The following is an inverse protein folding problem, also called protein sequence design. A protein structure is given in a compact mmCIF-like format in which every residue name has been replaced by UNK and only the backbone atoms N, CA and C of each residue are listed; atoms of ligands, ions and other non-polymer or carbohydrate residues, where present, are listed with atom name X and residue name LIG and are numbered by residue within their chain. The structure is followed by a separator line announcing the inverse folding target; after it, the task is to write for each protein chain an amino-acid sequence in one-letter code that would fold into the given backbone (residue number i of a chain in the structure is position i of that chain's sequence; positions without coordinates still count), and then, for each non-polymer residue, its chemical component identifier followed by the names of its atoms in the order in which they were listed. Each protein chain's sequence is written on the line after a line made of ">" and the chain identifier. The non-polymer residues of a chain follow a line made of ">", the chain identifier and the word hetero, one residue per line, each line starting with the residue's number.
data_IF_892726342238
#
_entry.id   IF_892726342238
#
_cell.length_a   1.000
_cell.length_b   1.000
_cell.length_c   1.000
_cell.angle_alpha   90.00
_cell.angle_beta   90.00
_cell.angle_gamma   90.00
#
_symmetry.space_group_name_H-M   'P 1'
#
loop_
_entity.id
_entity.type
_entity.pdbx_description
1 polymer ?
#
# COMPACT_ATOMS: atom_id res chain seq x y z
N UNK A 1 -13.52 -19.39 -45.97
CA UNK A 1 -13.28 -18.33 -46.00
C UNK A 1 -11.78 -18.27 -45.24
N UNK A 2 -10.87 -17.99 -45.95
CA UNK A 2 -9.44 -18.34 -45.38
C UNK A 2 -9.40 -17.27 -43.96
N UNK A 3 -9.30 -17.81 -43.37
CA UNK A 3 -8.77 -16.76 -41.99
C UNK A 3 -7.48 -16.20 -42.33
N UNK A 4 -7.87 -14.73 -42.32
CA UNK A 4 -6.63 -13.95 -42.53
C UNK A 4 -5.46 -14.23 -41.32
N UNK A 5 -4.51 -14.73 -41.44
CA UNK A 5 -3.17 -14.56 -40.51
C UNK A 5 -3.53 -13.00 -39.51
N UNK A 6 -3.53 -13.48 -38.29
CA UNK A 6 -3.31 -12.29 -37.35
C UNK A 6 -2.19 -11.42 -37.32
N UNK A 7 -1.36 -10.34 -38.12
CA UNK A 7 -0.25 -10.11 -37.53
C UNK A 7 0.25 -10.15 -36.08
N UNK A 8 1.44 -11.10 -35.97
CA UNK A 8 1.84 -11.04 -35.29
C UNK A 8 2.13 -10.00 -33.94
N UNK A 9 2.73 -9.00 -34.64
CA UNK A 9 2.58 -7.66 -34.21
C UNK A 9 1.81 -6.94 -33.29
N UNK A 10 0.32 -6.91 -34.22
CA UNK A 10 -0.80 -6.93 -33.63
C UNK A 10 -1.24 -7.71 -32.46
N UNK A 11 -0.71 -8.84 -32.17
CA UNK A 11 -0.96 -9.77 -31.54
C UNK A 11 -0.67 -9.57 -30.12
N UNK A 12 1.19 -9.17 -30.36
CA UNK A 12 1.86 -8.88 -29.38
C UNK A 12 1.91 -7.56 -28.91
N UNK A 13 1.51 -6.62 -29.27
CA UNK A 13 0.55 -5.58 -29.10
C UNK A 13 -0.17 -5.87 -28.05
N UNK A 14 -1.65 -6.20 -28.89
CA UNK A 14 -2.50 -6.71 -27.80
C UNK A 14 -2.17 -7.04 -26.06
N UNK A 15 -1.08 -8.44 -26.26
CA UNK A 15 -1.11 -9.17 -24.93
C UNK A 15 -0.45 -7.51 -23.66
N UNK A 16 0.47 -6.97 -24.72
CA UNK A 16 1.51 -6.20 -23.38
C UNK A 16 0.27 -4.99 -23.16
N UNK A 17 -0.60 -4.34 -24.19
CA UNK A 17 -1.64 -3.30 -24.38
C UNK A 17 -2.30 -4.20 -22.81
N UNK A 18 -2.56 -4.84 -22.53
CA UNK A 18 -3.78 -5.74 -21.30
C UNK A 18 -2.76 -6.00 -20.49
N UNK A 19 -1.60 -6.58 -20.48
CA UNK A 19 -0.56 -6.66 -19.25
C UNK A 19 -0.58 -5.36 -18.93
N UNK A 20 -0.42 -4.08 -19.46
CA UNK A 20 -0.07 -2.67 -18.73
C UNK A 20 -1.13 -2.43 -17.77
N UNK A 21 -2.97 -2.87 -18.60
CA UNK A 21 -3.93 -2.63 -17.66
C UNK A 21 -4.03 -2.96 -16.63
N UNK A 22 -3.69 -4.81 -16.83
CA UNK A 22 -4.00 -5.32 -15.21
C UNK A 22 -2.84 -4.55 -14.60
N UNK A 23 -1.13 -4.48 -14.62
CA UNK A 23 -0.69 -3.66 -14.09
C UNK A 23 -0.83 -2.48 -13.27
N UNK A 24 -2.19 -1.71 -13.77
CA UNK A 24 -2.03 -0.01 -13.87
C UNK A 24 -3.45 -0.78 -12.36
N UNK A 25 -4.25 -1.52 -13.24
CA UNK A 25 -5.31 -1.48 -11.98
C UNK A 25 -4.90 -2.33 -10.70
N UNK A 26 -4.27 -3.36 -10.75
CA UNK A 26 -3.58 -4.29 -9.27
C UNK A 26 -3.10 -3.32 -8.59
N UNK A 27 -1.85 -2.28 -9.48
CA UNK A 27 -0.96 -1.34 -9.03
C UNK A 27 -1.64 -0.31 -7.75
N UNK A 28 -3.02 -0.23 -9.00
CA UNK A 28 -3.58 1.37 -8.43
C UNK A 28 -4.70 0.74 -7.11
N UNK A 29 -5.18 -0.65 -7.09
CA UNK A 29 -5.81 -1.16 -5.63
C UNK A 29 -4.98 -1.30 -4.96
N UNK A 30 -3.67 -1.54 -4.82
CA UNK A 30 -3.03 -1.81 -3.70
C UNK A 30 -2.35 -0.11 -3.39
N UNK A 31 -2.44 0.34 -4.01
CA UNK A 31 -2.25 1.95 -3.64
C UNK A 31 -3.68 2.51 -2.85
N UNK A 32 -4.90 2.13 -3.15
CA UNK A 32 -6.20 2.73 -2.79
C UNK A 32 -6.19 2.06 -1.11
N UNK A 33 -5.72 0.57 -1.23
CA UNK A 33 -6.26 -0.41 0.08
C UNK A 33 -5.46 0.47 0.86
N UNK A 34 -3.95 0.84 0.31
CA UNK A 34 -2.93 0.94 1.32
C UNK A 34 -2.99 2.65 2.37
N UNK A 35 -3.55 3.31 0.96
CA UNK A 35 -3.83 4.81 1.36
C UNK A 35 -5.17 4.80 2.55
N UNK A 36 -6.01 4.05 2.40
CA UNK A 36 -7.40 3.62 3.01
C UNK A 36 -7.54 3.16 4.48
N UNK A 37 -6.59 2.28 4.48
CA UNK A 37 -5.78 0.83 5.34
C UNK A 37 -4.75 0.96 5.60
N UNK A 38 -4.19 2.02 5.60
CA UNK A 38 -2.45 1.53 6.34
C UNK A 38 -1.85 0.46 6.20
N UNK A 39 -2.54 -0.62 5.27
CA UNK A 39 -1.74 -1.92 5.46
C UNK A 39 -1.45 -2.17 3.85
N UNK A 40 -0.77 -3.45 3.74
CA UNK A 40 -0.27 -3.79 2.28
C UNK A 40 -2.04 -4.83 2.07
N UNK A 41 -2.30 -4.68 0.77
CA UNK A 41 -3.32 -5.72 0.17
C UNK A 41 -2.26 -6.59 -0.11
N UNK A 42 -3.21 -8.11 0.44
CA UNK A 42 -2.43 -9.14 -0.19
C UNK A 42 -2.72 -9.13 -1.77
N UNK A 43 -1.50 -9.73 -2.71
CA UNK A 43 -1.00 -10.03 -3.92
C UNK A 43 -2.25 -10.24 -4.63
N UNK A 44 -2.64 -11.51 -4.41
CA UNK A 44 -3.87 -12.47 -5.13
C UNK A 44 -5.34 -11.22 -5.42
N UNK A 45 -5.26 -10.72 -4.57
CA UNK A 45 -6.93 -10.24 -4.73
C UNK A 45 -6.79 -9.09 -5.58
N UNK A 46 -5.34 -8.28 -5.52
CA UNK A 46 -5.36 -6.87 -5.66
C UNK A 46 -4.93 -7.69 -7.71
N UNK A 47 -4.54 -8.17 -8.32
CA UNK A 47 -3.89 -9.04 -9.54
C UNK A 47 -5.43 -9.33 -9.53
N UNK A 48 -6.39 -10.13 -9.01
CA UNK A 48 -7.68 -10.82 -9.58
C UNK A 48 -8.65 -9.68 -10.30
N UNK A 49 -8.49 -8.59 -9.38
CA UNK A 49 -9.14 -7.06 -10.15
C UNK A 49 -8.39 -6.56 -11.24
N UNK A 50 -7.25 -6.93 -11.72
CA UNK A 50 -6.79 -6.26 -12.70
C UNK A 50 -6.80 -7.47 -13.81
N UNK A 51 -7.12 -8.84 -13.78
CA UNK A 51 -7.26 -9.68 -14.27
C UNK A 51 -9.16 -10.01 -14.65
N UNK A 52 -9.81 -9.39 -13.76
CA UNK A 52 -10.95 -9.30 -14.10
C UNK A 52 -11.10 -7.89 -15.26
N UNK A 53 -10.68 -7.11 -15.46
CA UNK A 53 -10.49 -6.24 -16.86
C UNK A 53 -10.67 -7.10 -17.68
N UNK A 54 -9.41 -7.63 -18.17
CA UNK A 54 -9.23 -8.38 -19.13
C UNK A 54 -9.61 -9.26 -19.60
N UNK A 55 -10.56 -10.03 -18.80
CA UNK A 55 -11.60 -10.97 -18.48
C UNK A 55 -12.83 -10.49 -19.32
N UNK A 56 -13.05 -9.10 -18.77
CA UNK A 56 -14.44 -8.70 -19.15
C UNK A 56 -14.36 -8.26 -20.96
N UNK A 57 -12.75 -7.51 -21.47
CA UNK A 57 -12.55 -7.40 -22.42
C UNK A 57 -12.67 -8.51 -23.46
N UNK A 58 -11.54 -9.38 -23.23
CA UNK A 58 -11.37 -10.70 -24.00
C UNK A 58 -13.14 -11.64 -24.19
N UNK A 59 -14.02 -11.54 -22.99
CA UNK A 59 -15.10 -12.20 -22.76
C UNK A 59 -15.98 -11.06 -24.02
N UNK A 60 -15.86 -10.30 -24.52
CA UNK A 60 -16.87 -9.09 -24.71
C UNK A 60 -16.54 -8.91 -26.24
N UNK A 61 -15.20 -8.96 -26.46
CA UNK A 61 -14.60 -8.87 -27.70
C UNK A 61 -15.11 -10.29 -28.41
N UNK A 62 -15.54 -11.58 -27.67
CA UNK A 62 -15.67 -12.51 -28.10
C UNK A 62 -16.91 -13.08 -28.44
N UNK A 63 -17.88 -12.33 -27.47
CA UNK A 63 -19.09 -12.22 -27.98
C UNK A 63 -19.47 -11.22 -29.08
N UNK A 64 -18.92 -10.27 -29.10
CA UNK A 64 -19.40 -9.10 -29.97
C UNK A 64 -19.04 -10.22 -31.33
N UNK A 65 -17.89 -10.70 -31.95
CA UNK A 65 -17.29 -11.54 -32.76
C UNK A 65 -18.16 -12.63 -32.90
N UNK A 66 -18.80 -13.69 -32.30
CA UNK A 66 -19.96 -14.28 -32.47
C UNK A 66 -21.28 -13.65 -33.16
N UNK A 67 -21.41 -12.46 -32.69
CA UNK A 67 -22.97 -12.17 -33.10
C UNK A 67 -22.81 -11.32 -34.56
N UNK A 68 -21.14 -10.84 -34.79
CA UNK A 68 -20.84 -9.69 -36.34
C UNK A 68 -20.66 -11.06 -37.10
N UNK A 69 -19.58 -11.99 -36.58
CA UNK A 69 -18.97 -12.19 -37.35
C UNK A 69 -19.88 -14.16 -38.20
N UNK A 70 -20.69 -14.16 -37.04
CA UNK A 70 -20.94 -15.89 -37.00
C UNK A 70 -19.89 -16.99 -36.59
N UNK A 71 -18.95 -16.66 -36.28
CA UNK A 71 -17.80 -17.79 -35.64
C UNK A 71 -18.06 -18.30 -34.06
N UNK A 72 -18.44 -19.11 -34.57
CA UNK A 72 -18.91 -20.57 -33.64
C UNK A 72 -17.86 -21.48 -33.67
N UNK A 73 -16.57 -21.75 -34.60
CA UNK A 73 -15.53 -22.18 -34.47
C UNK A 73 -14.79 -22.40 -33.27
N UNK A 74 -14.62 -23.24 -32.87
CA UNK A 74 -13.37 -23.65 -31.96
C UNK A 74 -11.77 -23.10 -32.40
N UNK A 75 -11.38 -22.62 -32.16
CA UNK A 75 -9.64 -21.73 -33.05
C UNK A 75 -8.89 -22.12 -31.58
N UNK A 76 -7.95 -23.20 -31.91
CA UNK A 76 -6.94 -23.01 -31.32
C UNK A 76 -5.95 -22.03 -30.62
N UNK A 77 -5.72 -21.33 -31.82
CA UNK A 77 -5.37 -20.11 -31.74
C UNK A 77 -5.67 -18.82 -30.73
N UNK A 78 -6.44 -18.63 -31.20
CA UNK A 78 -7.60 -17.71 -30.30
C UNK A 78 -7.22 -18.34 -28.70
N UNK A 79 -7.61 -19.54 -28.68
CA UNK A 79 -7.56 -20.08 -27.14
C UNK A 79 -5.93 -20.00 -27.03
N UNK A 80 -4.78 -20.14 -27.29
CA UNK A 80 -3.51 -20.06 -27.02
C UNK A 80 -3.18 -18.11 -26.99
N UNK A 81 -3.58 -17.71 -27.92
CA UNK A 81 -3.88 -16.13 -27.60
C UNK A 81 -4.33 -15.51 -26.02
N UNK A 82 -5.31 -16.03 -26.22
CA UNK A 82 -6.51 -15.73 -24.82
C UNK A 82 -5.30 -16.21 -23.49
N UNK A 83 -4.75 -17.62 -23.25
CA UNK A 83 -4.25 -18.15 -22.57
C UNK A 83 -2.85 -17.38 -22.01
N UNK A 84 -2.03 -16.94 -23.35
CA UNK A 84 -0.91 -16.05 -22.83
C UNK A 84 -1.11 -14.81 -22.54
N UNK A 85 -2.37 -14.11 -23.49
CA UNK A 85 -3.14 -12.62 -22.64
C UNK A 85 -3.29 -12.81 -20.82
N UNK A 86 -3.98 -14.19 -20.86
CA UNK A 86 -4.27 -14.38 -19.10
C UNK A 86 -2.68 -14.20 -18.37
N UNK A 87 -2.01 -15.24 -19.32
CA UNK A 87 -0.39 -15.46 -18.33
C UNK A 87 0.71 -13.99 -18.53
N UNK A 88 0.28 -13.27 -19.03
CA UNK A 88 1.05 -11.56 -19.01
C UNK A 88 0.31 -11.10 -18.50
N UNK A 89 -0.98 -10.89 -18.24
CA UNK A 89 -1.71 -9.82 -17.28
C UNK A 89 -1.57 -10.17 -15.78
N UNK A 90 -1.14 -11.60 -15.46
CA UNK A 90 -1.35 -12.30 -14.44
C UNK A 90 0.04 -11.64 -13.52
N UNK A 91 0.90 -11.85 -14.60
CA UNK A 91 2.55 -11.18 -14.36
C UNK A 91 2.84 -9.83 -14.43
N UNK A 92 2.02 -9.44 -15.07
CA UNK A 92 2.35 -7.85 -15.16
C UNK A 92 1.28 -7.30 -14.30
N UNK A 93 0.00 -7.83 -13.87
CA UNK A 93 -0.48 -7.41 -12.47
C UNK A 93 0.02 -7.43 -10.83
N UNK A 94 0.95 -8.57 -10.98
CA UNK A 94 1.90 -8.97 -9.59
C UNK A 94 3.07 -8.30 -9.73
N UNK A 95 3.50 -7.58 -10.74
CA UNK A 95 4.47 -6.41 -10.78
C UNK A 95 3.81 -5.24 -10.41
N UNK A 96 2.36 -5.17 -11.13
CA UNK A 96 2.19 -3.63 -11.26
C UNK A 96 1.56 -3.28 -9.35
N UNK A 97 1.13 -4.78 -8.55
CA UNK A 97 1.02 -4.79 -7.18
C UNK A 97 2.09 -4.12 -6.39
N UNK A 98 3.14 -4.53 -6.84
CA UNK A 98 4.31 -4.46 -6.28
C UNK A 98 5.15 -2.96 -6.28
N UNK A 99 4.65 -2.44 -7.41
CA UNK A 99 4.85 -1.15 -7.88
C UNK A 99 4.55 -0.33 -7.06
N UNK A 100 3.11 -0.10 -7.27
CA UNK A 100 2.19 0.23 -6.34
C UNK A 100 2.29 0.27 -4.84
N UNK A 101 2.39 -0.77 -4.23
CA UNK A 101 2.54 -0.68 -3.11
C UNK A 101 4.27 0.49 -2.41
N UNK A 102 5.15 0.22 -3.49
CA UNK A 102 6.46 0.73 -3.30
C UNK A 102 6.32 2.61 -3.37
N UNK A 103 5.62 2.89 -4.53
CA UNK A 103 5.68 4.15 -4.63
C UNK A 103 4.24 4.70 -4.17
N UNK A 104 3.16 4.28 -3.39
CA UNK A 104 2.41 4.68 -2.09
C UNK A 104 3.44 4.85 -0.96
N UNK A 105 4.29 3.99 -0.69
CA UNK A 105 5.19 4.17 0.36
C UNK A 105 6.00 5.52 0.49
N UNK A 106 6.81 5.79 -0.92
CA UNK A 106 7.29 7.05 -0.97
C UNK A 106 6.46 8.04 -1.36
N UNK A 107 4.96 8.05 -2.06
CA UNK A 107 4.17 9.37 -1.95
C UNK A 107 3.54 9.39 -0.48
N UNK A 108 2.97 8.71 -0.14
CA UNK A 108 2.35 8.81 1.33
C UNK A 108 3.85 9.67 2.58
N UNK A 109 5.00 9.00 2.65
CA UNK A 109 6.19 9.74 3.33
C UNK A 109 6.64 11.38 2.86
N UNK A 110 6.40 11.47 1.53
CA UNK A 110 6.41 12.69 1.15
C UNK A 110 5.50 13.57 1.04
N UNK A 111 4.14 13.46 1.09
CA UNK A 111 2.87 14.11 1.34
C UNK A 111 2.93 14.07 2.71
N UNK A 112 2.83 13.15 3.59
CA UNK A 112 2.95 13.29 4.93
C UNK A 112 3.68 14.46 5.53
N UNK A 113 4.88 14.37 5.35
CA UNK A 113 5.71 16.01 5.50
C UNK A 113 5.52 16.71 5.27
N UNK A 114 4.43 17.26 4.58
CA UNK A 114 3.75 18.47 4.79
C UNK A 114 2.75 19.04 5.59
N UNK A 115 1.44 17.73 5.98
CA UNK A 115 0.45 17.69 7.11
C UNK A 115 1.01 17.80 8.35
N UNK A 116 2.81 16.73 9.06
CA UNK A 116 2.88 16.16 10.02
C UNK A 116 3.93 16.96 10.64
N UNK A 117 3.94 18.37 10.80
CA UNK A 117 4.44 19.21 11.36
C UNK A 117 3.74 19.14 12.74
N UNK A 118 2.76 18.72 12.67
CA UNK A 118 1.84 18.69 13.89
C UNK A 118 1.26 17.95 14.42
N UNK A 119 1.39 16.68 13.64
CA UNK A 119 1.49 15.25 14.33
C UNK A 119 2.65 14.16 14.30
N UNK A 120 3.73 14.80 13.84
CA UNK A 120 4.98 14.41 14.89
C UNK A 120 5.36 14.59 16.54
N UNK A 121 4.68 15.31 16.79
CA UNK A 121 4.57 16.18 18.70
C UNK A 121 4.20 14.75 18.77
N UNK A 122 2.67 14.12 18.13
CA UNK A 122 1.94 13.47 18.97
C UNK A 122 2.61 11.68 18.97
N UNK A 123 3.16 11.65 17.15
CA UNK A 123 3.57 10.06 17.58
C UNK A 123 4.74 9.83 18.07
N UNK A 124 5.77 10.34 18.05
CA UNK A 124 6.68 10.00 19.19
C UNK A 124 6.04 9.99 20.66
N UNK A 125 4.85 10.55 20.60
CA UNK A 125 4.27 10.31 21.85
C UNK A 125 3.02 9.46 22.30
N UNK A 126 3.23 8.70 21.31
CA UNK A 126 2.12 7.35 21.33
C UNK A 126 2.11 6.54 22.54
N UNK A 127 3.32 6.44 23.53
CA UNK A 127 3.50 5.34 24.33
C UNK A 127 4.00 6.75 25.24
N UNK A 128 3.72 7.79 25.82
CA UNK A 128 4.54 8.64 26.75
C UNK A 128 3.65 8.35 27.90
N UNK A 129 4.55 8.33 29.13
CA UNK A 129 3.45 8.45 30.30
C UNK A 129 3.76 9.72 30.97
N UNK A 130 2.86 10.39 31.22
CA UNK A 130 2.38 11.51 31.63
C UNK A 130 2.47 10.90 33.40
N UNK A 131 3.66 11.72 34.04
CA UNK A 131 3.59 11.98 35.25
C UNK A 131 3.28 13.14 36.30
N UNK A 132 2.65 13.08 36.97
CA UNK A 132 2.43 14.56 37.87
C UNK A 132 2.75 14.63 38.38
N UNK A 133 3.36 15.58 39.42
CA UNK A 133 4.48 15.77 39.91
C UNK A 133 3.46 16.77 41.06
N UNK A 134 3.49 15.75 42.22
CA UNK A 134 2.53 16.21 43.55
C UNK A 134 2.86 17.75 43.89
N UNK A 135 2.56 18.38 44.18
CA UNK A 135 2.28 19.75 45.04
C UNK A 135 3.09 19.88 46.09
N UNK A 136 3.22 19.17 46.81
CA UNK A 136 4.25 18.93 47.44
C UNK A 136 5.45 17.89 47.83
N UNK A 137 6.74 18.05 47.69
CA UNK A 137 7.37 17.41 47.34
C UNK A 137 8.99 16.96 48.32
N UNK A 138 8.73 15.90 49.24
CA UNK A 138 9.50 15.32 50.00
C UNK A 138 10.70 14.60 49.86
N UNK A 139 11.84 15.17 51.11
CA UNK A 139 13.23 14.78 50.43
C UNK A 139 13.26 12.93 50.37
N UNK A 140 13.70 12.25 49.28
CA UNK A 140 14.01 10.56 49.27
C UNK A 140 15.11 10.59 50.52
N UNK A 141 14.81 9.43 51.37
CA UNK A 141 15.93 9.03 52.15
C UNK A 141 17.24 8.33 51.62
N UNK A 142 18.30 8.89 51.87
CA UNK A 142 19.34 8.29 51.12
C UNK A 142 19.55 9.00 49.81
N UNK A 143 19.11 9.97 49.68
CA UNK A 143 19.97 11.08 48.58
C UNK A 143 19.93 12.46 49.35
N UNK A 144 20.75 13.23 48.88
CA UNK A 144 21.15 14.51 49.04
C UNK A 144 19.65 15.56 48.70
N UNK A 145 19.45 16.48 49.82
CA UNK A 145 17.93 17.15 49.53
C UNK A 145 18.45 17.97 48.91
N UNK A 146 17.10 17.75 47.92
CA UNK A 146 16.93 19.55 46.55
C UNK A 146 16.49 20.37 47.48
N UNK A 147 16.86 21.74 46.80
CA UNK A 147 16.99 23.27 47.03
C UNK A 147 15.06 23.31 46.99
N UNK A 148 14.71 23.87 48.05
CA UNK A 148 13.30 24.30 48.01
C UNK A 148 12.98 24.95 46.70
N UNK A 149 13.47 25.87 46.01
CA UNK A 149 13.30 26.45 44.92
C UNK A 149 12.88 26.14 43.27
N UNK A 150 14.10 24.51 43.58
CA UNK A 150 13.76 23.83 42.44
C UNK A 150 12.80 22.64 43.00
N UNK A 151 12.41 22.37 43.82
CA UNK A 151 11.06 21.72 44.77
C UNK A 151 9.40 22.34 44.13
N UNK A 152 9.78 24.15 44.38
CA UNK A 152 8.81 24.71 43.90
C UNK A 152 8.90 25.52 42.95
N UNK A 153 9.47 25.57 42.04
CA UNK A 153 9.65 25.09 40.49
C UNK A 153 8.90 24.17 39.63
N UNK A 154 9.50 22.44 40.09
CA UNK A 154 8.71 21.36 39.65
C UNK A 154 7.70 20.94 40.11
N UNK A 155 6.97 21.34 41.46
CA UNK A 155 5.57 20.86 41.59
C UNK A 155 4.59 21.58 40.94
N UNK A 156 3.97 20.59 40.49
CA UNK A 156 2.27 20.55 39.69
C UNK A 156 2.77 20.53 38.42
N UNK A 157 3.60 20.24 37.95
CA UNK A 157 3.90 19.86 36.72
C UNK A 157 3.73 19.25 35.82
N UNK A 158 3.76 18.45 34.70
CA UNK A 158 3.48 17.31 34.47
C UNK A 158 4.88 16.71 33.18
N UNK A 159 4.95 15.93 33.32
CA UNK A 159 6.53 15.58 32.84
C UNK A 159 5.94 14.32 31.86
N UNK A 160 6.91 14.01 30.53
CA UNK A 160 6.11 13.14 29.52
C UNK A 160 7.31 12.16 29.03
N UNK A 161 7.13 10.50 29.45
CA UNK A 161 8.54 9.63 29.71
C UNK A 161 7.88 8.81 28.35
N UNK A 162 8.85 8.58 27.51
CA UNK A 162 8.93 7.47 26.52
C UNK A 162 8.69 6.02 27.67
N UNK A 163 7.79 5.29 27.03
CA UNK A 163 7.69 3.58 27.20
C UNK A 163 8.62 3.27 26.88
N UNK A 164 9.86 2.53 27.99
CA UNK A 164 11.16 1.61 27.35
C UNK A 164 12.21 2.61 27.25
N UNK A 165 12.57 3.49 28.85
CA UNK A 165 13.65 4.14 29.07
C UNK A 165 14.20 3.07 29.88
N UNK A 166 14.91 1.94 29.62
CA UNK A 166 15.97 1.45 30.36
C UNK A 166 17.01 1.99 31.18
N UNK A 167 17.45 1.68 32.30
CA UNK A 167 18.58 2.33 33.57
C UNK A 167 19.75 2.45 32.55
N UNK A 168 20.02 1.34 31.65
CA UNK A 168 21.19 0.44 30.51
C UNK A 168 21.50 1.82 29.56
N UNK A 169 19.75 2.91 28.99
CA UNK A 169 20.10 4.03 28.35
C UNK A 169 20.40 5.39 28.50
N UNK A 170 20.51 5.44 30.33
CA UNK A 170 21.09 6.99 30.69
C UNK A 170 22.36 6.79 31.10
N UNK A 171 23.37 6.55 30.07
CA UNK A 171 24.42 6.98 29.98
C UNK A 171 24.99 8.53 29.31
#
# INVERSE_FOLDING_TARGET
>A
MSVAPVDPVTAVGSIVGLGLVAAVLSGASAAVFRWYADQRIPTGPAVLIGLSAVAAYLNTRTALGQVVGGDTAFSPMLALFNVGAFAVAAAAGAAGCRAGDHLSAELLVGGVSVENGMNRVVRSVGRAISVEIPEDIEDTTGYDPVDAETKAALAGQTFLFPRRLTVDQLR
#
